data_IF_186100540271
#
_entry.id   IF_186100540271
#
_cell.length_a   1.000
_cell.length_b   1.000
_cell.length_c   1.000
_cell.angle_alpha   90.00
_cell.angle_beta   90.00
_cell.angle_gamma   90.00
#
_symmetry.space_group_name_H-M   'P 1'
#
loop_
_entity.id
_entity.type
_entity.pdbx_description
1 polymer ?
#
# COMPACT_ATOMS: atom_id res chain seq x y z
N UNK A 1 -5.94 -42.02 -12.43
CA UNK A 1 -4.70 -42.49 -11.26
C UNK A 1 -3.80 -41.35 -11.12
N UNK A 2 -3.90 -40.27 -11.61
CA UNK A 2 -2.40 -39.42 -11.54
C UNK A 2 -1.76 -38.13 -10.92
N UNK A 3 -3.48 -37.49 -10.44
CA UNK A 3 -3.64 -36.67 -9.82
C UNK A 3 -3.27 -36.37 -8.25
N UNK A 4 -2.24 -37.53 -7.80
CA UNK A 4 -1.59 -37.30 -6.20
C UNK A 4 -0.53 -36.73 -6.21
N UNK A 5 -0.16 -36.21 -7.50
CA UNK A 5 1.74 -35.93 -6.76
C UNK A 5 2.33 -34.30 -7.41
N UNK A 6 1.34 -33.64 -8.08
CA UNK A 6 1.45 -32.45 -8.16
C UNK A 6 1.74 -31.52 -7.07
N UNK A 7 3.13 -30.87 -6.36
CA UNK A 7 3.24 -30.26 -5.16
C UNK A 7 3.01 -28.65 -5.88
N UNK A 8 2.81 -28.01 -5.17
CA UNK A 8 2.59 -26.73 -6.07
C UNK A 8 4.04 -26.00 -6.32
N UNK A 9 3.88 -25.74 -7.55
CA UNK A 9 5.37 -25.08 -8.23
C UNK A 9 4.89 -23.59 -8.69
N UNK A 10 6.02 -22.71 -8.34
CA UNK A 10 5.67 -21.21 -9.35
C UNK A 10 5.53 -21.85 -10.68
N UNK A 11 4.73 -20.48 -11.45
CA UNK A 11 4.24 -20.28 -12.39
C UNK A 11 5.60 -20.32 -13.42
N UNK A 12 6.76 -19.97 -13.31
CA UNK A 12 7.82 -20.33 -14.18
C UNK A 12 8.53 -20.99 -14.21
N UNK A 13 8.22 -21.90 -13.40
CA UNK A 13 8.77 -23.55 -13.27
C UNK A 13 7.53 -24.85 -13.69
N UNK A 14 6.43 -24.44 -13.98
CA UNK A 14 5.07 -24.94 -13.97
C UNK A 14 4.64 -25.79 -15.39
N UNK A 15 5.35 -27.21 -15.14
CA UNK A 15 4.85 -27.87 -16.69
C UNK A 15 3.24 -28.67 -15.88
N UNK A 16 2.70 -28.50 -17.22
CA UNK A 16 1.01 -29.01 -17.28
C UNK A 16 0.76 -29.82 -17.64
N UNK A 17 0.47 -31.23 -16.94
CA UNK A 17 0.18 -32.21 -18.04
C UNK A 17 -0.97 -31.96 -19.21
N UNK A 18 -0.65 -32.50 -20.13
CA UNK A 18 -1.55 -32.56 -21.33
C UNK A 18 -2.73 -32.22 -21.19
N UNK A 19 -3.36 -33.49 -19.97
CA UNK A 19 -5.20 -33.32 -19.60
C UNK A 19 -5.39 -32.22 -18.89
N UNK A 20 -4.76 -31.78 -18.22
CA UNK A 20 -4.78 -30.08 -17.31
C UNK A 20 -4.26 -29.10 -17.99
N UNK A 21 -3.89 -28.84 -18.92
CA UNK A 21 -2.92 -27.95 -19.70
C UNK A 21 -4.31 -26.75 -20.01
N UNK A 22 -5.18 -26.92 -20.61
CA UNK A 22 -6.88 -26.46 -20.53
C UNK A 22 -6.76 -26.21 -22.45
N UNK A 23 -6.36 -26.71 -23.25
CA UNK A 23 -5.99 -27.18 -24.91
C UNK A 23 -7.47 -27.21 -24.59
N UNK A 24 -8.04 -28.19 -24.17
CA UNK A 24 -9.50 -28.81 -24.45
C UNK A 24 -10.57 -28.39 -23.21
N UNK A 25 -10.23 -27.47 -22.65
CA UNK A 25 -10.96 -26.72 -21.64
C UNK A 25 -12.33 -26.46 -22.26
N UNK A 26 -13.27 -26.67 -20.88
CA UNK A 26 -15.15 -26.71 -21.58
C UNK A 26 -15.23 -25.10 -21.99
N UNK A 27 -14.47 -24.12 -21.01
CA UNK A 27 -15.20 -22.74 -21.53
C UNK A 27 -14.18 -21.76 -22.73
N UNK A 28 -13.31 -22.84 -23.06
CA UNK A 28 -12.82 -22.42 -24.51
C UNK A 28 -13.71 -21.48 -25.36
N UNK A 29 -13.33 -20.46 -26.15
CA UNK A 29 -14.14 -19.89 -27.24
C UNK A 29 -13.59 -20.59 -28.67
N UNK A 30 -14.24 -21.00 -29.51
CA UNK A 30 -14.37 -21.53 -31.17
C UNK A 30 -14.02 -20.38 -32.02
N UNK A 31 -13.55 -19.07 -31.56
CA UNK A 31 -13.84 -18.28 -32.50
C UNK A 31 -12.44 -18.02 -32.72
N UNK A 32 -11.73 -17.00 -33.13
CA UNK A 32 -10.87 -16.28 -33.63
C UNK A 32 -9.96 -15.74 -32.11
N UNK A 33 -9.13 -16.13 -32.20
CA UNK A 33 -8.19 -15.93 -30.80
C UNK A 33 -7.49 -14.20 -31.09
N UNK A 34 -7.14 -13.36 -30.05
CA UNK A 34 -6.44 -12.51 -30.47
C UNK A 34 -4.91 -12.55 -29.29
N UNK A 35 -5.30 -14.07 -29.03
CA UNK A 35 -3.31 -13.86 -28.65
C UNK A 35 -3.26 -15.32 -28.91
N UNK A 36 -1.79 -15.64 -28.99
CA UNK A 36 -1.14 -16.44 -29.48
C UNK A 36 -1.12 -17.44 -27.93
N UNK A 37 -2.04 -17.98 -27.34
CA UNK A 37 -1.92 -18.66 -26.64
C UNK A 37 -2.48 -20.30 -26.74
N UNK A 38 -1.90 -21.85 -26.87
CA UNK A 38 -2.28 -22.50 -27.06
C UNK A 38 -2.92 -23.54 -25.42
N UNK A 39 -2.60 -22.99 -24.66
CA UNK A 39 -2.84 -23.59 -23.36
C UNK A 39 -3.29 -22.49 -22.35
N UNK A 40 -3.37 -22.81 -21.06
CA UNK A 40 -4.15 -22.13 -20.11
C UNK A 40 -2.48 -21.13 -19.50
N UNK A 41 -1.54 -21.62 -19.46
CA UNK A 41 -0.21 -21.45 -19.25
C UNK A 41 -0.13 -19.72 -19.39
N UNK A 42 0.16 -20.70 -21.23
CA UNK A 42 0.52 -19.47 -22.31
C UNK A 42 -0.72 -17.96 -22.18
N UNK A 43 -1.80 -18.05 -21.95
CA UNK A 43 -3.37 -17.52 -21.99
C UNK A 43 -2.97 -16.64 -20.79
N UNK A 44 -2.22 -17.26 -19.33
CA UNK A 44 -1.88 -16.15 -18.12
C UNK A 44 -0.59 -15.09 -18.58
N UNK A 45 0.42 -15.90 -19.01
CA UNK A 45 1.47 -15.56 -19.76
C UNK A 45 0.86 -14.06 -20.21
N UNK A 46 0.15 -13.93 -21.70
CA UNK A 46 0.01 -13.00 -22.21
C UNK A 46 -0.47 -12.13 -21.33
N UNK A 47 -1.36 -12.48 -20.29
CA UNK A 47 -2.19 -11.51 -19.73
C UNK A 47 -1.51 -10.48 -18.65
N UNK A 48 -0.49 -11.35 -18.18
CA UNK A 48 0.41 -10.51 -17.52
C UNK A 48 2.06 -9.78 -18.44
N UNK A 49 1.85 -9.92 -19.72
CA UNK A 49 2.91 -9.47 -20.31
C UNK A 49 2.22 -7.81 -20.46
N UNK A 50 0.75 -7.44 -20.15
CA UNK A 50 0.34 -6.00 -20.38
C UNK A 50 0.38 -5.45 -19.43
N UNK A 51 1.29 -5.83 -17.97
CA UNK A 51 1.62 -4.80 -17.49
C UNK A 51 2.88 -5.31 -16.80
N UNK A 52 3.52 -5.81 -17.76
CA UNK A 52 5.31 -5.49 -17.17
C UNK A 52 6.52 -4.82 -17.11
N UNK A 53 5.43 -3.79 -17.18
CA UNK A 53 6.27 -2.09 -16.95
C UNK A 53 5.70 -1.71 -15.76
N UNK A 54 5.04 -2.40 -14.95
CA UNK A 54 5.04 -1.94 -13.46
C UNK A 54 5.09 -3.21 -12.88
N UNK A 55 6.32 -3.68 -12.36
CA UNK A 55 6.50 -5.06 -11.49
C UNK A 55 6.04 -4.48 -10.73
N UNK A 56 5.15 -3.84 -9.46
CA UNK A 56 4.62 -4.15 -8.25
C UNK A 56 2.89 -4.73 -9.28
N UNK A 57 2.33 -4.20 -9.57
CA UNK A 57 0.90 -4.43 -10.66
C UNK A 57 1.34 -6.12 -11.19
N UNK A 58 2.28 -6.68 -11.96
CA UNK A 58 2.84 -7.55 -12.25
C UNK A 58 3.02 -8.96 -11.12
N UNK A 59 3.83 -8.61 -10.02
CA UNK A 59 3.72 -9.39 -8.72
C UNK A 59 2.29 -9.37 -8.17
N UNK A 60 1.47 -8.50 -8.21
CA UNK A 60 0.30 -9.06 -7.70
C UNK A 60 -0.44 -9.58 -8.71
N UNK A 61 -0.72 -9.54 -9.69
CA UNK A 61 -1.29 -10.04 -10.97
C UNK A 61 -1.21 -11.73 -10.93
N UNK A 62 0.18 -11.96 -10.81
CA UNK A 62 1.12 -13.30 -11.27
C UNK A 62 0.67 -14.18 -10.03
N UNK A 63 0.88 -13.52 -8.71
CA UNK A 63 0.61 -14.11 -7.49
C UNK A 63 -1.07 -14.51 -7.49
N UNK A 64 -1.52 -13.67 -8.11
CA UNK A 64 -3.32 -14.34 -7.91
C UNK A 64 -4.09 -15.41 -8.92
N UNK A 65 -3.26 -15.13 -10.37
CA UNK A 65 -3.49 -16.25 -11.59
C UNK A 65 -2.73 -17.27 -11.20
N UNK A 66 -1.23 -17.62 -10.36
CA UNK A 66 -1.07 -18.95 -9.85
C UNK A 66 -1.60 -18.97 -9.25
N UNK A 67 -2.14 -18.55 -8.14
CA UNK A 67 -2.66 -19.31 -6.83
C UNK A 67 -3.92 -20.23 -7.39
N UNK A 68 -4.56 -19.54 -8.22
CA UNK A 68 -5.99 -20.11 -8.95
C UNK A 68 -5.70 -20.94 -9.53
N UNK A 69 -4.53 -21.37 -10.74
CA UNK A 69 -4.32 -22.05 -12.00
C UNK A 69 -3.74 -23.17 -11.28
N UNK A 70 -2.51 -23.06 -10.03
CA UNK A 70 -2.21 -24.32 -9.06
C UNK A 70 -3.46 -24.90 -8.16
N UNK A 71 -4.26 -24.03 -7.87
CA UNK A 71 -5.63 -24.59 -6.86
C UNK A 71 -6.81 -25.35 -7.66
N UNK A 72 -6.91 -24.93 -8.82
CA UNK A 72 -7.45 -25.61 -9.71
C UNK A 72 -7.11 -27.22 -10.61
N UNK A 73 -5.27 -26.94 -10.66
CA UNK A 73 -5.25 -28.44 -11.02
C UNK A 73 -4.70 -28.94 -10.14
N UNK A 74 -4.41 -28.52 -8.75
CA UNK A 74 -3.56 -29.53 -7.65
C UNK A 74 -4.78 -30.22 -6.76
N UNK A 75 -5.76 -29.13 -6.87
CA UNK A 75 -6.95 -29.57 -5.86
C UNK A 75 -8.19 -29.65 -6.54
N UNK A 76 -8.65 -29.74 -7.55
CA UNK A 76 -10.17 -29.88 -8.67
C UNK A 76 -9.37 -30.78 -9.68
N UNK A 77 -8.25 -31.02 -10.01
CA UNK A 77 -8.24 -32.02 -11.26
C UNK A 77 -8.40 -31.15 -12.31
N UNK A 78 -8.76 -30.12 -12.28
CA UNK A 78 -9.17 -28.74 -13.80
C UNK A 78 -8.59 -28.36 -14.14
N UNK A 79 -8.45 -27.91 -15.42
CA UNK A 79 -8.04 -26.60 -16.27
C UNK A 79 -8.07 -25.43 -16.22
N UNK A 80 -8.01 -24.32 -15.44
CA UNK A 80 -8.28 -23.30 -15.61
C UNK A 80 -9.22 -22.40 -16.85
N UNK A 81 -9.43 -22.95 -17.70
CA UNK A 81 -10.82 -23.24 -18.69
C UNK A 81 -11.95 -23.88 -18.66
N UNK A 82 -11.55 -24.92 -17.49
CA UNK A 82 -12.80 -25.72 -17.31
C UNK A 82 -13.34 -25.25 -15.94
N UNK A 83 -13.21 -24.13 -14.98
CA UNK A 83 -13.56 -23.60 -13.73
C UNK A 83 -14.99 -22.79 -14.33
N UNK A 84 -15.88 -23.88 -13.52
CA UNK A 84 -17.45 -23.04 -13.58
C UNK A 84 -17.54 -22.21 -12.03
N UNK A 85 -18.66 -21.39 -12.36
CA UNK A 85 -18.50 -20.50 -11.05
C UNK A 85 -18.60 -20.74 -9.59
N UNK A 86 -19.51 -22.10 -9.60
CA UNK A 86 -19.32 -23.07 -8.50
C UNK A 86 -17.93 -23.48 -8.06
N UNK A 87 -17.14 -23.47 -8.83
CA UNK A 87 -15.73 -23.80 -8.56
C UNK A 87 -15.07 -22.64 -8.11
N UNK A 88 -15.47 -20.98 -8.79
CA UNK A 88 -14.80 -20.18 -8.17
C UNK A 88 -15.71 -19.43 -6.60
N UNK A 89 -16.74 -20.16 -5.98
CA UNK A 89 -17.16 -19.90 -5.27
C UNK A 89 -16.10 -20.93 -3.94
N UNK A 90 -16.12 -22.22 -4.22
CA UNK A 90 -14.72 -23.13 -3.33
C UNK A 90 -13.73 -22.46 -3.41
N UNK A 91 -13.46 -21.59 -4.71
CA UNK A 91 -12.12 -21.15 -4.51
C UNK A 91 -12.00 -19.76 -3.43
N UNK A 92 -13.23 -18.98 -3.24
CA UNK A 92 -13.00 -18.09 -2.23
C UNK A 92 -12.82 -18.30 -0.64
N UNK A 93 -14.05 -20.00 -1.10
CA UNK A 93 -13.25 -20.64 0.51
C UNK A 93 -12.27 -20.70 0.89
N UNK A 94 -11.83 -21.57 -0.01
CA UNK A 94 -10.20 -22.04 0.02
C UNK A 94 -9.05 -20.86 0.26
N UNK A 95 -9.43 -19.55 0.08
CA UNK A 95 -8.92 -18.24 0.17
C UNK A 95 -8.45 -17.84 1.37
N UNK A 96 -9.91 -17.81 2.34
CA UNK A 96 -9.97 -17.70 3.91
C UNK A 96 -9.39 -18.69 4.69
N UNK A 97 -9.11 -20.46 4.53
CA UNK A 97 -8.83 -21.21 5.08
C UNK A 97 -7.94 -22.81 3.92
N UNK A 98 -6.43 -21.56 3.27
CA UNK A 98 -5.86 -23.10 2.57
C UNK A 98 -5.30 -24.09 3.02
N UNK A 99 -6.69 -25.45 2.69
CA UNK A 99 -5.98 -26.52 2.82
C UNK A 99 -5.44 -27.90 1.96
N UNK A 100 -5.21 -28.75 2.09
CA UNK A 100 -4.01 -29.13 3.45
C UNK A 100 -2.78 -27.99 3.63
N UNK A 101 -3.03 -27.09 4.88
CA UNK A 101 -1.84 -26.04 5.00
C UNK A 101 -0.99 -26.75 4.42
N UNK A 102 0.13 -28.01 4.87
CA UNK A 102 0.97 -28.57 4.45
C UNK A 102 1.61 -28.39 3.23
N UNK A 103 0.34 -28.36 2.29
CA UNK A 103 0.49 -28.30 0.99
C UNK A 103 0.58 -26.63 0.13
N UNK A 104 -0.28 -25.78 0.75
CA UNK A 104 -0.33 -25.04 0.48
C UNK A 104 0.36 -23.29 1.05
N UNK A 105 0.47 -23.97 2.55
CA UNK A 105 0.77 -22.87 3.25
C UNK A 105 2.63 -22.80 3.74
N UNK A 106 3.55 -21.76 3.47
CA UNK A 106 4.72 -21.83 3.97
C UNK A 106 4.57 -22.01 5.32
N UNK A 107 5.59 -23.05 5.59
CA UNK A 107 6.07 -23.26 7.27
C UNK A 107 6.50 -22.47 7.95
N UNK A 108 5.71 -21.92 9.08
CA UNK A 108 5.90 -20.57 9.99
C UNK A 108 5.85 -19.50 9.40
N UNK A 109 4.89 -19.27 8.27
CA UNK A 109 4.94 -17.93 7.95
C UNK A 109 6.01 -16.99 7.18
N UNK A 110 6.94 -17.84 6.68
CA UNK A 110 8.15 -17.13 5.95
C UNK A 110 8.24 -16.90 4.53
N UNK A 111 8.41 -16.20 3.99
CA UNK A 111 9.13 -16.59 2.42
C UNK A 111 9.64 -17.19 2.22
N UNK A 112 9.63 -18.09 1.19
CA UNK A 112 10.87 -18.59 0.59
C UNK A 112 10.77 -18.58 -0.78
N UNK A 113 12.24 -18.42 -1.20
CA UNK A 113 12.59 -18.13 -2.65
C UNK A 113 12.11 -18.67 -3.61
N UNK A 114 11.47 -18.23 -4.96
CA UNK A 114 10.78 -19.19 -5.86
C UNK A 114 11.59 -20.35 -6.09
N UNK A 115 12.52 -20.53 -6.50
CA UNK A 115 13.06 -21.62 -6.28
C UNK A 115 13.65 -22.62 -5.26
N UNK A 116 13.31 -22.70 -4.25
CA UNK A 116 13.28 -22.78 -2.65
C UNK A 116 12.07 -24.35 -3.06
N UNK A 117 12.68 -24.97 -2.55
CA UNK A 117 11.69 -26.41 -2.60
C UNK A 117 10.76 -26.48 -1.59
N UNK A 118 11.20 -25.67 -0.59
CA UNK A 118 9.77 -25.03 0.46
C UNK A 118 8.33 -24.07 0.68
N UNK A 119 9.03 -23.57 -1.02
CA UNK A 119 8.50 -22.30 -1.50
C UNK A 119 6.45 -23.06 -1.60
N UNK A 120 5.82 -22.32 -1.09
CA UNK A 120 4.14 -22.55 -0.96
C UNK A 120 3.54 -21.13 -1.53
N UNK A 121 2.61 -21.08 -1.99
CA UNK A 121 1.54 -20.04 -2.87
C UNK A 121 0.85 -19.22 -1.64
N UNK A 122 0.99 -19.50 -0.59
CA UNK A 122 0.10 -19.29 0.64
C UNK A 122 1.48 -18.56 1.75
N UNK A 123 0.80 -17.88 2.62
CA UNK A 123 1.70 -17.92 4.18
C UNK A 123 0.92 -17.74 5.10
N UNK A 124 -0.32 -18.01 4.61
CA UNK A 124 -1.38 -18.22 5.86
C UNK A 124 -2.96 -17.36 5.36
N UNK A 125 -3.71 -18.40 6.17
CA UNK A 125 -5.44 -17.14 5.47
C UNK A 125 -5.09 -16.30 5.15
N UNK A 126 -5.89 -16.31 3.72
CA UNK A 126 -6.44 -14.45 3.43
C UNK A 126 -7.30 -13.90 4.67
N UNK A 127 -7.43 -12.66 4.26
CA UNK A 127 -8.42 -11.13 4.97
C UNK A 127 -9.43 -11.45 4.20
N UNK A 128 -10.43 -10.99 4.73
CA UNK A 128 -11.69 -10.70 3.83
C UNK A 128 -10.93 -9.58 2.55
N UNK A 129 -10.28 -8.53 2.84
CA UNK A 129 -9.79 -7.69 2.24
C UNK A 129 -9.08 -7.72 1.01
N UNK A 130 -7.82 -9.01 1.32
CA UNK A 130 -6.76 -9.58 0.90
C UNK A 130 -7.70 -10.44 -0.59
N UNK A 131 -9.19 -11.33 0.20
CA UNK A 131 -10.12 -12.62 -0.75
C UNK A 131 -10.77 -11.67 -1.73
N UNK A 132 -11.14 -10.04 -1.28
CA UNK A 132 -11.89 -9.46 -1.95
C UNK A 132 -10.81 -8.58 -3.25
N UNK A 133 -9.83 -8.84 -3.11
CA UNK A 133 -8.62 -8.22 -4.11
C UNK A 133 -8.59 -9.29 -4.84
N UNK A 134 -8.24 -10.11 -4.39
CA UNK A 134 -8.13 -11.47 -5.59
C UNK A 134 -8.76 -11.80 -6.40
N UNK A 135 -10.37 -11.76 -6.05
CA UNK A 135 -11.26 -11.85 -6.97
C UNK A 135 -11.33 -10.88 -8.06
N UNK A 136 -11.21 -9.48 -7.70
CA UNK A 136 -10.99 -8.16 -8.50
C UNK A 136 -10.21 -8.55 -9.70
N UNK A 137 -8.81 -9.20 -9.02
CA UNK A 137 -8.07 -9.25 -9.87
C UNK A 137 -8.40 -10.63 -11.08
N UNK A 138 -8.81 -11.80 -10.43
CA UNK A 138 -9.30 -12.45 -11.29
C UNK A 138 -10.61 -12.13 -12.14
N UNK A 139 -11.34 -11.73 -11.99
CA UNK A 139 -12.48 -11.24 -12.96
C UNK A 139 -11.80 -10.30 -13.71
N UNK A 140 -10.59 -9.47 -13.68
CA UNK A 140 -9.87 -8.87 -14.43
C UNK A 140 -9.44 -9.52 -15.61
N UNK A 141 -8.84 -10.98 -15.25
CA UNK A 141 -8.31 -11.86 -16.00
C UNK A 141 -8.98 -12.57 -16.43
N UNK A 142 -9.93 -12.92 -16.15
CA UNK A 142 -11.45 -13.83 -16.86
C UNK A 142 -11.98 -12.63 -17.91
N UNK A 143 -12.64 -11.66 -17.88
CA UNK A 143 -13.44 -10.46 -18.37
C UNK A 143 -12.02 -10.34 -19.78
N UNK A 144 -10.57 -10.01 -19.02
CA UNK A 144 -9.36 -10.17 -20.53
C UNK A 144 -9.27 -11.64 -21.09
N UNK A 145 -9.69 -12.42 -20.63
CA UNK A 145 -9.53 -13.57 -21.20
C UNK A 145 -10.60 -13.97 -22.44
N UNK A 146 -12.37 -13.59 -21.69
CA UNK A 146 -12.91 -13.70 -23.02
C UNK A 146 -12.83 -12.46 -24.17
N UNK A 147 -12.54 -11.32 -23.89
CA UNK A 147 -12.21 -10.78 -24.55
C UNK A 147 -11.08 -11.04 -25.94
N UNK A 148 -10.09 -11.83 -25.35
CA UNK A 148 -9.22 -11.90 -25.83
C UNK A 148 -9.49 -13.01 -26.96
N UNK A 149 -10.65 -13.41 -26.51
CA UNK A 149 -11.03 -14.53 -27.51
C UNK A 149 -10.88 -15.76 -27.13
N UNK A 150 -9.89 -16.09 -25.98
CA UNK A 150 -9.77 -17.62 -25.18
C UNK A 150 -10.46 -18.14 -24.90
N UNK A 151 -11.61 -17.30 -23.88
CA UNK A 151 -12.48 -18.06 -23.15
C UNK A 151 -13.84 -17.81 -23.58
N UNK A 152 -15.21 -18.68 -23.85
CA UNK A 152 -16.41 -18.12 -24.28
C UNK A 152 -17.20 -17.42 -23.16
N UNK A 153 -17.21 -17.54 -21.57
CA UNK A 153 -17.50 -16.59 -20.90
C UNK A 153 -16.77 -16.63 -19.60
N UNK A 154 -17.08 -15.57 -18.93
CA UNK A 154 -16.38 -15.29 -17.54
C UNK A 154 -17.09 -15.99 -16.65
N UNK A 155 -16.59 -16.94 -15.86
CA UNK A 155 -17.66 -17.39 -14.56
C UNK A 155 -17.92 -16.05 -13.56
N UNK A 156 -17.04 -15.54 -12.86
CA UNK A 156 -17.22 -14.52 -11.99
C UNK A 156 -18.21 -13.74 -12.52
N UNK A 157 -18.76 -13.59 -13.59
CA UNK A 157 -19.77 -12.67 -14.16
C UNK A 157 -21.45 -12.47 -13.30
N UNK A 158 -21.32 -14.04 -13.15
CA UNK A 158 -22.48 -14.43 -12.17
C UNK A 158 -22.79 -14.39 -10.98
N UNK A 159 -21.97 -13.69 -10.49
CA UNK A 159 -21.19 -13.87 -9.06
C UNK A 159 -22.31 -12.77 -8.71
N UNK A 160 -22.73 -12.36 -7.51
CA UNK A 160 -23.82 -10.94 -7.51
C UNK A 160 -23.06 -9.81 -6.77
N UNK A 161 -23.34 -8.48 -7.94
CA UNK A 161 -22.33 -7.68 -7.21
C UNK A 161 -22.86 -7.13 -6.27
N UNK A 162 -22.87 -7.09 -4.70
CA UNK A 162 -23.08 -6.88 -3.69
C UNK A 162 -23.27 -4.86 -3.96
N UNK A 163 -24.04 -4.89 -3.52
CA UNK A 163 -24.40 -3.44 -3.34
C UNK A 163 -23.30 -2.55 -2.75
N UNK A 164 -23.33 -1.14 -3.52
CA UNK A 164 -22.59 0.07 -3.18
C UNK A 164 -22.54 -0.22 -1.60
N UNK A 165 -21.23 -0.76 -0.82
CA UNK A 165 -20.61 -0.59 0.60
C UNK A 165 -21.02 1.05 1.20
N UNK A 166 -21.66 1.76 1.85
CA UNK A 166 -21.05 3.50 2.13
C UNK A 166 -19.34 3.45 2.09
N UNK A 167 -19.35 4.36 1.75
CA UNK A 167 -17.60 4.54 1.10
C UNK A 167 -16.91 4.32 2.89
N UNK A 168 -15.75 3.87 3.19
CA UNK A 168 -15.19 3.45 3.58
C UNK A 168 -14.53 4.81 4.44
N UNK A 169 -15.17 5.11 6.44
CA UNK A 169 -14.36 6.19 6.61
C UNK A 169 -13.26 5.71 6.76
N UNK A 170 -12.44 6.67 6.71
CA UNK A 170 -10.87 6.67 7.29
C UNK A 170 -10.93 6.44 8.71
N UNK A 171 -10.59 5.28 9.27
CA UNK A 171 -9.85 4.86 10.31
C UNK A 171 -8.59 4.46 11.21
N UNK A 172 -7.95 4.91 10.04
CA UNK A 172 -6.05 4.51 9.60
C UNK A 172 -5.50 5.63 9.58
N UNK A 173 -5.76 6.42 10.94
CA UNK A 173 -4.81 7.76 11.01
C UNK A 173 -4.70 8.44 12.59
N UNK A 174 -4.03 8.73 12.78
CA UNK A 174 -3.60 9.32 14.44
C UNK A 174 -3.90 10.95 14.39
N UNK A 175 -5.12 10.76 15.80
CA UNK A 175 -5.44 11.90 16.45
C UNK A 175 -4.77 12.93 16.61
N UNK A 176 -4.68 14.10 17.10
CA UNK A 176 -3.90 14.72 17.14
C UNK A 176 -3.17 14.58 18.64
N UNK A 177 -3.66 14.16 19.81
CA UNK A 177 -3.34 13.52 20.84
C UNK A 177 -2.16 12.23 20.60
N UNK A 178 -2.12 11.22 19.84
CA UNK A 178 -1.11 10.48 19.58
C UNK A 178 -0.43 10.84 18.80
N UNK A 179 -0.52 12.03 17.47
CA UNK A 179 0.49 12.50 16.78
C UNK A 179 1.60 13.54 18.11
N UNK A 180 0.57 13.89 18.99
CA UNK A 180 1.68 14.60 19.89
C UNK A 180 2.71 13.74 20.89
N UNK A 181 1.97 12.30 21.20
CA UNK A 181 3.10 11.65 21.77
C UNK A 181 3.71 10.94 21.27
N UNK A 182 3.84 10.85 19.74
CA UNK A 182 5.24 10.35 18.90
C UNK A 182 5.85 11.57 18.41
N UNK A 183 5.59 12.59 18.62
CA UNK A 183 6.58 13.88 18.39
C UNK A 183 7.11 13.75 19.56
N UNK A 184 6.72 13.72 20.80
CA UNK A 184 7.08 13.63 22.72
C UNK A 184 8.20 12.65 22.42
N UNK A 185 8.20 11.19 21.79
CA UNK A 185 8.77 10.32 22.10
C UNK A 185 10.05 10.46 20.99
N UNK A 186 9.67 10.84 19.67
CA UNK A 186 10.86 11.26 19.36
C UNK A 186 11.74 12.57 20.21
N UNK A 187 11.21 13.52 19.91
CA UNK A 187 11.94 14.45 20.84
C UNK A 187 12.57 14.24 22.31
N UNK A 188 12.12 13.09 22.82
CA UNK A 188 12.80 12.41 23.95
C UNK A 188 14.56 11.39 23.37
N UNK A 189 14.48 11.39 21.99
CA UNK A 189 15.77 9.98 22.33
C UNK A 189 17.03 11.23 22.15
N UNK A 190 17.98 10.10 22.53
CA UNK A 190 19.39 10.71 23.06
C UNK A 190 19.93 11.05 21.64
N UNK A 191 20.64 12.19 22.42
CA UNK A 191 21.41 13.03 21.30
C UNK A 191 23.12 13.30 21.73
N UNK A 192 23.21 12.53 22.53
CA UNK A 192 25.05 12.56 22.83
C UNK A 192 26.03 12.24 21.97
N UNK A 193 25.65 10.76 21.55
CA UNK A 193 26.65 10.66 20.42
C UNK A 193 26.29 10.62 19.08
N UNK A 194 27.34 11.15 18.18
CA UNK A 194 27.17 11.61 16.63
C UNK A 194 26.08 10.59 16.14
N UNK A 195 26.00 9.32 16.55
CA UNK A 195 24.89 8.39 15.93
C UNK A 195 24.18 8.50 16.18
N UNK A 196 23.83 9.44 17.51
CA UNK A 196 22.61 9.15 17.93
C UNK A 196 21.74 10.66 17.57
N UNK A 197 22.45 11.52 17.48
CA UNK A 197 21.72 13.14 16.55
C UNK A 197 21.42 12.62 14.92
N UNK A 198 22.18 11.77 14.72
CA UNK A 198 22.06 11.11 13.62
C UNK A 198 20.73 10.61 13.35
N UNK A 199 20.51 9.43 14.29
CA UNK A 199 18.92 8.78 14.42
C UNK A 199 17.99 9.65 14.61
N UNK A 200 18.24 10.65 15.87
CA UNK A 200 16.86 11.71 15.83
C UNK A 200 16.72 12.58 15.00
N UNK A 201 17.56 13.21 14.12
CA UNK A 201 17.35 14.11 12.97
C UNK A 201 16.67 13.20 11.77
N UNK A 202 16.84 12.10 11.30
CA UNK A 202 16.85 11.20 10.66
C UNK A 202 15.30 10.90 11.16
N UNK A 203 14.79 10.20 12.38
CA UNK A 203 13.48 10.29 12.85
C UNK A 203 12.39 11.77 12.49
N UNK A 204 12.81 12.57 12.76
CA UNK A 204 12.74 14.17 12.54
C UNK A 204 12.09 14.30 11.37
N UNK A 205 12.86 14.31 11.05
CA UNK A 205 12.84 14.36 9.37
C UNK A 205 12.30 13.71 8.51
N UNK A 206 12.31 12.62 8.61
CA UNK A 206 11.34 11.31 8.03
C UNK A 206 9.69 11.19 8.15
N UNK A 207 9.72 11.86 9.86
CA UNK A 207 8.09 11.98 10.22
C UNK A 207 7.68 13.45 9.49
N UNK A 208 8.93 14.16 9.28
CA UNK A 208 8.44 15.79 8.69
C UNK A 208 7.83 15.73 7.17
N UNK A 209 8.67 15.19 6.78
CA UNK A 209 8.39 14.47 5.20
C UNK A 209 7.25 13.53 4.96
N UNK A 210 6.55 12.45 5.57
CA UNK A 210 5.15 11.97 5.69
C UNK A 210 4.33 12.55 6.39
N UNK A 211 4.55 13.53 6.76
CA UNK A 211 3.12 14.63 7.93
C UNK A 211 2.94 15.30 7.12
N UNK A 212 3.73 16.42 7.06
CA UNK A 212 3.85 17.94 6.19
C UNK A 212 3.58 17.69 5.10
N UNK A 213 4.56 17.42 4.64
CA UNK A 213 4.52 16.87 2.78
C UNK A 213 3.57 15.58 2.22
N UNK A 214 3.07 14.83 3.06
CA UNK A 214 2.17 13.99 2.75
C UNK A 214 2.47 13.13 1.94
N UNK A 215 3.62 12.40 2.13
CA UNK A 215 4.30 12.19 0.94
C UNK A 215 4.15 10.47 1.42
N UNK A 216 4.23 9.12 0.24
CA UNK A 216 4.11 8.23 0.03
C UNK A 216 5.66 7.64 0.42
N UNK A 217 5.77 6.71 1.30
CA UNK A 217 7.23 5.83 1.47
C UNK A 217 8.08 5.63 0.02
N UNK A 218 7.28 5.11 -0.85
CA UNK A 218 7.80 5.20 -2.45
C UNK A 218 8.72 6.14 -2.44
N UNK A 219 7.64 7.52 -2.35
CA UNK A 219 8.12 8.81 -2.60
C UNK A 219 9.32 9.47 -2.38
N UNK A 220 9.23 9.21 -0.63
CA UNK A 220 10.69 9.36 0.11
C UNK A 220 11.63 8.82 -0.22
N UNK A 221 11.90 7.46 -0.65
CA UNK A 221 12.98 6.47 -1.58
C UNK A 221 13.35 6.65 -2.43
N UNK A 222 12.47 7.59 -3.40
CA UNK A 222 12.42 7.63 -4.91
C UNK A 222 13.17 9.08 -5.44
N UNK A 223 12.71 10.16 -4.42
CA UNK A 223 13.46 11.67 -4.50
C UNK A 223 14.60 11.80 -3.87
N UNK A 224 14.90 12.97 -4.39
CA UNK A 224 16.34 13.73 -3.57
C UNK A 224 15.99 15.02 -3.15
N UNK A 225 17.04 15.42 -2.31
CA UNK A 225 17.31 16.89 -1.87
C UNK A 225 17.17 18.09 -3.27
N UNK A 226 17.51 17.56 -3.96
CA UNK A 226 17.69 18.62 -4.79
C UNK A 226 16.55 18.76 -5.84
N UNK A 227 15.53 17.86 -5.73
CA UNK A 227 14.01 18.06 -6.17
C UNK A 227 13.17 19.01 -5.45
N UNK A 228 13.68 19.77 -4.20
CA UNK A 228 13.54 21.17 -3.84
C UNK A 228 13.91 22.37 -4.58
N UNK A 229 13.38 23.17 -4.84
CA UNK A 229 13.11 24.47 -5.56
C UNK A 229 12.42 25.93 -5.27
N UNK A 230 12.98 26.82 -5.45
CA UNK A 230 12.15 28.15 -5.00
C UNK A 230 11.70 28.54 -6.55
N UNK A 231 10.25 28.92 -6.10
CA UNK A 231 9.72 29.84 -6.93
C UNK A 231 8.92 31.10 -6.49
N UNK A 232 9.02 32.00 -7.31
CA UNK A 232 7.96 33.65 -6.67
C UNK A 232 7.08 33.61 -6.87
N UNK A 233 6.22 33.66 -6.30
CA UNK A 233 4.34 33.90 -6.26
C UNK A 233 4.04 34.98 -6.82
N UNK A 234 2.81 36.06 -7.58
CA UNK A 234 2.25 36.55 -7.89
C UNK A 234 2.27 37.97 -6.99
N UNK A 235 3.05 37.74 -5.75
CA UNK A 235 3.46 38.79 -5.10
C UNK A 235 4.49 39.39 -4.72
N UNK A 236 5.86 38.50 -5.62
CA UNK A 236 6.90 38.21 -5.92
C UNK A 236 7.70 37.51 -4.32
N UNK A 237 7.14 37.13 -3.47
CA UNK A 237 7.65 36.37 -2.47
C UNK A 237 8.01 34.98 -2.83
N UNK A 238 9.27 34.51 -2.54
CA UNK A 238 10.31 33.56 -2.70
C UNK A 238 9.26 32.25 -1.67
N UNK A 239 8.56 30.82 -2.45
CA UNK A 239 8.21 29.79 -2.07
C UNK A 239 9.30 28.92 -2.08
N UNK A 240 9.07 27.83 -1.27
CA UNK A 240 10.17 26.62 -1.53
C UNK A 240 8.77 25.30 -1.83
N UNK A 241 9.33 24.65 -2.77
CA UNK A 241 8.59 23.51 -3.19
C UNK A 241 9.38 22.48 -3.49
N UNK A 242 8.68 20.76 -3.38
CA UNK A 242 9.02 19.86 -3.31
C UNK A 242 8.85 19.60 -4.71
N UNK A 243 9.13 19.29 -5.74
CA UNK A 243 8.53 18.55 -6.92
C UNK A 243 8.65 16.97 -6.88
N UNK A 244 7.58 15.95 -6.01
CA UNK A 244 7.79 14.96 -6.33
C UNK A 244 7.24 14.19 -7.48
N UNK A 245 8.16 12.76 -7.94
CA UNK A 245 7.55 11.98 -9.10
C UNK A 245 6.78 10.38 -8.04
N UNK A 246 5.62 10.27 -8.09
CA UNK A 246 4.32 9.93 -7.81
C UNK A 246 4.73 8.55 -8.72
N UNK A 247 3.40 7.84 -8.39
CA UNK A 247 3.28 6.25 -9.27
C UNK A 247 2.83 6.89 -10.41
N UNK A 248 3.49 5.85 -11.18
CA UNK A 248 3.23 6.41 -12.59
C UNK A 248 3.88 7.18 -13.36
N UNK A 249 4.95 8.19 -12.79
CA UNK A 249 5.57 9.12 -13.48
C UNK A 249 5.09 10.50 -13.38
N UNK A 250 3.87 10.32 -12.51
CA UNK A 250 3.07 11.72 -12.35
C UNK A 250 3.77 12.06 -11.73
N UNK A 251 3.84 13.73 -11.65
CA UNK A 251 4.64 14.57 -11.23
C UNK A 251 3.83 15.37 -10.21
N UNK A 252 3.88 16.06 -8.58
CA UNK A 252 3.19 17.24 -8.70
C UNK A 252 4.12 17.89 -7.24
N UNK A 253 4.01 19.24 -7.34
CA UNK A 253 4.15 20.11 -6.74
C UNK A 253 3.69 19.99 -4.72
N UNK A 254 4.48 19.97 -4.45
CA UNK A 254 4.16 20.09 -2.66
C UNK A 254 4.64 21.12 -1.93
N UNK A 255 4.17 21.84 -1.79
CA UNK A 255 4.49 22.88 -1.22
C UNK A 255 5.25 22.66 0.47
N UNK A 256 6.54 23.10 0.11
CA UNK A 256 7.75 23.17 1.51
C UNK A 256 7.62 24.31 2.10
N UNK A 257 7.05 23.98 3.24
CA UNK A 257 6.62 24.98 4.73
C UNK A 257 8.09 26.11 4.80
N UNK A 258 7.85 26.96 5.73
CA UNK A 258 9.01 27.55 6.46
C UNK A 258 8.90 26.20 7.59
N UNK A 259 8.36 25.33 8.22
CA UNK A 259 8.36 24.56 8.99
C UNK A 259 9.40 23.25 8.53
N UNK A 260 8.95 23.09 7.39
CA UNK A 260 9.70 21.92 6.62
C UNK A 260 11.29 22.17 6.36
N UNK A 261 11.42 23.75 5.96
CA UNK A 261 12.35 24.06 5.59
C UNK A 261 13.77 24.27 6.38
N UNK A 262 13.01 24.17 7.83
CA UNK A 262 13.89 24.21 9.09
C UNK A 262 14.20 22.90 9.63
N UNK A 263 13.28 22.22 9.26
CA UNK A 263 14.09 20.60 9.79
C UNK A 263 14.55 19.94 8.34
N UNK A 264 14.63 20.53 7.42
CA UNK A 264 15.36 20.19 6.43
C UNK A 264 16.67 20.65 6.55
N UNK A 265 17.14 21.96 6.99
CA UNK A 265 17.90 22.50 7.05
C UNK A 265 18.61 21.69 8.45
N UNK A 266 17.98 21.28 9.73
CA UNK A 266 18.26 21.04 11.11
C UNK A 266 19.10 19.51 10.32
N UNK A 267 18.19 18.72 9.75
CA UNK A 267 18.63 17.32 9.24
C UNK A 267 19.93 17.64 8.21
N UNK A 268 19.80 18.10 7.48
CA UNK A 268 21.05 18.12 6.51
C UNK A 268 22.36 18.82 7.60
N UNK A 269 22.06 19.73 8.22
CA UNK A 269 23.83 20.00 9.24
C UNK A 269 23.76 18.90 10.52
N UNK A 270 23.03 18.08 10.55
CA UNK A 270 23.19 16.85 11.65
C UNK A 270 24.23 15.54 10.76
N UNK A 271 24.33 15.94 9.11
CA UNK A 271 24.47 15.07 7.83
C UNK A 271 25.95 15.72 7.57
N UNK A 272 26.56 17.04 8.27
CA UNK A 272 27.68 17.70 7.34
C UNK A 272 27.18 18.44 6.50
N UNK A 273 26.32 18.55 5.54
CA UNK A 273 25.54 19.48 4.60
C UNK A 273 25.34 20.65 4.85
N UNK A 274 25.74 21.41 3.54
CA UNK A 274 24.81 22.72 3.95
C UNK A 274 22.90 22.83 4.11
N UNK A 275 22.80 23.61 4.58
CA UNK A 275 21.87 24.21 5.22
C UNK A 275 20.82 23.94 4.24
N UNK A 276 20.71 24.56 3.07
CA UNK A 276 19.63 24.57 1.71
C UNK A 276 20.34 23.38 0.58
N UNK A 277 19.98 22.67 0.13
CA UNK A 277 20.35 21.51 -1.18
C UNK A 277 20.30 22.46 -2.14
N UNK A 278 21.38 22.71 -2.81
CA UNK A 278 21.34 22.81 -4.04
C UNK A 278 20.45 22.37 -5.57
N UNK A 279 20.59 23.07 -6.20
CA UNK A 279 19.61 22.64 -7.67
C UNK A 279 20.65 21.16 -8.01
N UNK A 280 19.44 20.42 -8.43
CA UNK A 280 20.15 19.28 -8.87
C UNK A 280 20.68 18.24 -7.98
N UNK A 281 20.66 18.41 -6.80
CA UNK A 281 21.42 17.47 -6.02
C UNK A 281 21.01 16.16 -5.93
N UNK A 282 22.00 14.89 -5.91
CA UNK A 282 21.47 13.38 -6.28
C UNK A 282 21.33 13.25 -4.60
N UNK A 283 21.57 13.43 -3.20
CA UNK A 283 21.53 12.97 -2.06
C UNK A 283 20.20 12.83 -2.02
N UNK A 284 19.84 11.15 -1.20
CA UNK A 284 18.52 10.83 -1.09
C UNK A 284 17.76 12.09 -0.06
N UNK A 285 16.58 12.00 0.02
CA UNK A 285 15.78 12.86 0.94
C UNK A 285 15.96 12.21 2.42
N UNK A 286 16.40 10.79 2.37
CA UNK A 286 16.80 9.94 3.68
C UNK A 286 17.88 9.46 4.07
N UNK A 287 18.89 9.72 4.62
CA UNK A 287 20.42 9.11 4.57
C UNK A 287 20.37 7.99 5.69
N UNK A 288 21.04 6.63 5.49
CA UNK A 288 21.20 6.08 6.14
C UNK A 288 21.77 6.76 7.84
N UNK A 289 22.32 6.16 8.67
CA UNK A 289 23.05 6.23 9.49
C UNK A 289 24.42 5.94 9.10
N UNK A 290 25.67 6.98 10.12
CA UNK A 290 26.75 6.56 9.41
C UNK A 290 27.20 7.48 7.79
N UNK A 291 28.17 6.59 7.39
CA UNK A 291 29.34 7.59 6.35
C UNK A 291 28.07 7.26 5.06
N UNK A 292 27.31 6.10 4.37
CA UNK A 292 26.39 6.02 3.35
C UNK A 292 25.95 6.78 2.99
N UNK A 293 25.85 6.70 1.64
CA UNK A 293 24.87 7.92 0.64
C UNK A 293 24.10 7.22 -0.22
N UNK A 294 23.78 5.99 -0.12
CA UNK A 294 22.67 5.14 -0.25
C UNK A 294 21.17 5.74 -0.25
N UNK A 295 20.48 5.56 -1.14
CA UNK A 295 18.98 5.55 -0.79
C UNK A 295 18.50 4.58 0.25
N UNK A 296 18.22 4.64 1.04
CA UNK A 296 17.20 3.94 1.70
C UNK A 296 16.19 3.60 0.99
N UNK A 297 15.81 1.86 1.33
CA UNK A 297 14.51 1.18 0.40
C UNK A 297 13.53 1.14 1.42
N UNK A 298 12.66 0.97 0.38
CA UNK A 298 11.24 1.34 1.08
C UNK A 298 10.59 0.44 2.36
N UNK A 299 11.59 -0.55 2.31
CA UNK A 299 11.54 -1.73 3.61
C UNK A 299 12.09 -1.06 5.04
N UNK A 300 13.01 -0.36 4.40
CA UNK A 300 14.09 0.51 5.77
C UNK A 300 13.42 1.49 5.77
N UNK A 301 12.98 2.00 5.40
CA UNK A 301 12.02 3.41 5.46
C UNK A 301 10.59 2.95 6.31
N UNK A 302 10.17 1.84 5.98
CA UNK A 302 8.97 1.16 7.17
C UNK A 302 9.46 1.06 8.13
N UNK A 303 10.23 0.34 8.34
CA UNK A 303 11.36 -0.39 9.09
C UNK A 303 10.93 0.40 10.29
N UNK A 304 11.50 1.95 9.81
CA UNK A 304 12.39 2.87 10.94
C UNK A 304 10.55 3.72 11.67
N UNK A 305 9.75 3.94 10.77
CA UNK A 305 8.81 4.60 11.16
C UNK A 305 8.15 3.65 12.45
N UNK A 306 7.72 1.70 11.85
CA UNK A 306 7.30 1.02 12.64
C UNK A 306 8.25 1.62 14.02
N UNK A 307 9.77 1.35 13.93
CA UNK A 307 10.51 1.44 15.39
C UNK A 307 10.07 2.49 16.38
N UNK A 308 9.35 3.78 14.91
CA UNK A 308 9.39 4.96 16.08
C UNK A 308 8.05 4.61 16.58
N UNK A 309 6.88 4.22 16.09
CA UNK A 309 5.40 4.19 16.63
C UNK A 309 5.95 2.81 17.74
N UNK A 310 6.49 1.92 18.03
CA UNK A 310 6.64 1.31 19.16
C UNK A 310 6.73 1.58 20.01
N UNK A 311 7.88 2.84 19.91
CA UNK A 311 8.93 3.28 20.72
C UNK A 311 8.12 4.03 21.83
N UNK A 312 7.13 5.20 20.75
CA UNK A 312 5.85 5.74 21.27
C UNK A 312 4.88 5.25 22.22
N UNK A 313 4.38 3.90 21.90
CA UNK A 313 3.76 2.84 22.34
C UNK A 313 4.25 2.21 23.71
N UNK A 314 5.68 1.90 23.96
CA UNK A 314 6.17 1.31 24.71
C UNK A 314 6.03 2.35 25.55
N UNK A 315 6.74 3.57 25.29
CA UNK A 315 6.81 5.14 26.54
C UNK A 315 5.61 5.55 27.00
N UNK A 316 4.15 5.32 26.09
CA UNK A 316 2.75 5.34 26.74
C UNK A 316 2.56 4.15 27.76
N UNK A 317 2.97 2.72 27.58
CA UNK A 317 2.76 2.10 28.30
C UNK A 317 3.60 2.64 29.74
N UNK A 318 4.49 2.72 30.03
CA UNK A 318 5.60 3.21 31.13
C UNK A 318 5.28 4.11 31.57
N UNK A 319 4.23 5.47 31.00
CA UNK A 319 4.06 6.45 32.01
C UNK A 319 2.36 6.25 32.56
N UNK A 320 1.88 5.43 31.39
CA UNK A 320 0.25 4.89 32.19
C UNK A 320 1.04 4.27 33.53
N UNK A 321 0.22 4.90 34.69
CA UNK A 321 -0.01 4.65 35.85
C UNK A 321 -1.51 3.31 36.26
N UNK A 322 -1.57 3.06 37.33
CA UNK A 322 -2.41 1.91 37.59
C UNK A 322 -3.80 2.14 37.13
N UNK A 323 -3.88 3.48 37.51
CA UNK A 323 -5.74 3.92 37.22
C UNK A 323 -6.37 3.87 35.63
N UNK A 324 -5.13 4.38 34.65
CA UNK A 324 -5.00 4.85 33.19
C UNK A 324 -4.45 3.42 32.05
N UNK A 325 -4.21 2.31 32.96
CA UNK A 325 -3.67 1.51 32.41
C UNK A 325 -3.68 0.60 30.95
N UNK A 326 -5.30 0.51 31.30
CA UNK A 326 -6.35 0.15 30.14
C UNK A 326 -6.98 1.27 28.79
N UNK A 327 -6.79 2.54 29.22
CA UNK A 327 -6.58 3.61 28.25
C UNK A 327 -5.43 3.55 27.65
N UNK A 328 -4.14 3.68 28.68
CA UNK A 328 -2.62 3.72 27.76
C UNK A 328 -2.55 2.39 26.86
N UNK A 329 -2.72 1.25 27.26
CA UNK A 329 -2.68 0.13 26.57
C UNK A 329 -4.03 0.26 24.94
N UNK A 330 -4.55 0.55 24.94
CA UNK A 330 -5.59 0.48 23.96
C UNK A 330 -4.83 1.54 23.02
N UNK A 331 -4.43 3.06 23.84
CA UNK A 331 -3.53 3.79 22.83
C UNK A 331 -2.37 3.53 22.23
N UNK A 332 -1.54 2.72 23.21
CA UNK A 332 -0.17 1.88 22.61
C UNK A 332 -0.41 1.10 21.47
N UNK A 333 -1.67 0.34 21.47
CA UNK A 333 -1.62 -1.00 20.52
C UNK A 333 -2.39 -0.16 19.46
N UNK A 334 -3.15 0.79 19.10
CA UNK A 334 -3.53 1.70 17.99
C UNK A 334 -2.15 2.16 17.33
N UNK A 335 -1.35 2.71 17.98
CA UNK A 335 0.36 3.38 18.01
C UNK A 335 1.12 1.65 17.05
N UNK A 336 0.96 0.87 17.47
CA UNK A 336 1.84 -0.37 17.11
C UNK A 336 1.20 -0.57 15.42
N UNK A 337 -0.37 -0.47 15.51
CA UNK A 337 -0.90 -0.83 14.22
C UNK A 337 -0.47 0.03 13.56
N UNK A 338 -0.17 1.43 13.54
CA UNK A 338 0.03 2.24 12.76
C UNK A 338 1.44 1.93 11.56
N UNK A 339 0.67 2.60 10.76
CA UNK A 339 2.33 2.55 9.73
C UNK A 339 2.35 4.06 8.69
N UNK A 340 3.48 4.35 8.25
CA UNK A 340 3.71 5.39 7.36
C UNK A 340 2.34 6.15 6.48
N UNK A 341 2.02 5.07 6.21
CA UNK A 341 0.22 5.48 5.17
C UNK A 341 -0.44 6.39 6.20
N UNK A 342 -0.81 5.74 7.60
CA UNK A 342 -1.72 6.45 8.50
C UNK A 342 -1.11 8.24 8.56
N UNK A 343 0.21 8.58 8.36
CA UNK A 343 0.51 9.86 9.06
C UNK A 343 0.40 10.46 7.53
N UNK A 344 0.16 10.21 6.37
CA UNK A 344 -0.26 10.80 5.21
C UNK A 344 -1.46 10.83 5.36
N UNK A 345 -2.44 9.95 5.83
CA UNK A 345 -4.12 10.06 6.32
C UNK A 345 -4.28 11.12 7.36
N UNK A 346 -3.35 11.26 8.57
CA UNK A 346 -3.40 12.17 9.67
C UNK A 346 -3.41 13.48 8.80
N UNK A 347 -1.89 13.30 8.10
CA UNK A 347 -1.94 14.99 7.33
C UNK A 347 -2.60 15.64 6.95
N UNK A 348 -4.14 14.62 5.64
CA UNK A 348 -4.94 14.77 5.45
C UNK A 348 -6.38 15.29 6.09
N UNK A 349 -6.75 14.66 7.09
CA UNK A 349 -7.26 14.93 7.83
C UNK A 349 -7.11 15.93 8.72
N UNK A 350 -5.88 15.86 9.55
CA UNK A 350 -5.57 17.57 9.78
C UNK A 350 -5.25 18.23 9.15
N UNK A 351 -5.17 18.76 7.91
CA UNK A 351 -5.07 19.58 7.22
C UNK A 351 -6.97 19.92 7.14
N UNK A 352 -8.00 19.13 6.54
CA UNK A 352 -9.21 19.05 6.46
C UNK A 352 -9.95 19.80 7.90
N UNK A 353 -9.48 19.17 9.17
CA UNK A 353 -10.13 19.83 10.18
C UNK A 353 -9.21 21.53 10.52
N UNK A 354 -8.27 21.47 10.01
CA UNK A 354 -7.88 22.86 10.01
C UNK A 354 -8.47 23.58 8.81
N UNK A 355 -9.35 23.60 8.21
CA UNK A 355 -9.74 24.41 7.10
C UNK A 355 -9.62 24.65 5.78
N UNK A 356 -8.65 24.02 5.78
CA UNK A 356 -7.74 23.78 4.20
C UNK A 356 -8.80 23.05 3.17
N UNK A 357 -9.08 23.97 2.25
CA UNK A 357 -9.52 23.96 1.02
C UNK A 357 -9.48 22.67 0.36
N UNK A 358 -10.37 21.32 0.44
CA UNK A 358 -9.92 19.87 -0.38
C UNK A 358 -9.13 20.19 -1.44
N UNK A 359 -9.76 20.72 -2.18
CA UNK A 359 -8.63 21.12 -3.49
C UNK A 359 -7.06 21.16 -3.43
N UNK A 360 -6.66 22.01 -2.58
CA UNK A 360 -5.29 21.86 -2.16
C UNK A 360 -5.06 20.64 -1.14
N UNK A 361 -5.62 20.45 -0.58
CA UNK A 361 -5.50 18.79 0.18
C UNK A 361 -5.20 17.63 -0.54
N UNK A 362 -6.63 17.64 -2.10
CA UNK A 362 -6.27 16.58 -2.79
C UNK A 362 -5.30 16.80 -3.55
N UNK A 363 -4.58 18.03 -4.08
CA UNK A 363 -3.28 18.44 -4.84
C UNK A 363 -2.11 18.65 -4.17
N UNK A 364 -1.96 18.51 -3.11
CA UNK A 364 -0.99 18.02 -1.99
C UNK A 364 -0.58 16.78 -1.71
N UNK A 365 -1.69 15.98 -1.47
CA UNK A 365 -1.79 14.76 -1.48
C UNK A 365 -1.52 13.63 -2.87
N UNK A 366 -1.74 14.30 -4.00
CA UNK A 366 -1.84 13.96 -5.20
C UNK A 366 -3.01 12.63 -5.36
N UNK A 367 -3.99 13.16 -5.22
CA UNK A 367 -4.82 11.90 -5.18
C UNK A 367 -5.62 12.53 -6.74
N UNK A 368 -5.95 11.31 -7.37
CA UNK A 368 -6.59 11.25 -9.16
C UNK A 368 -7.98 11.95 -8.64
N UNK A 369 -8.51 11.84 -7.62
CA UNK A 369 -10.13 12.43 -7.68
C UNK A 369 -10.09 12.91 -6.24
N UNK A 370 -11.37 13.98 -6.07
CA UNK A 370 -11.84 14.65 -5.02
C UNK A 370 -12.99 13.77 -4.08
N UNK A 371 -12.97 12.58 -4.61
CA UNK A 371 -13.69 11.23 -3.54
C UNK A 371 -12.77 10.75 -2.77
N UNK A 372 -11.65 10.84 -3.38
CA UNK A 372 -10.60 10.10 -2.38
C UNK A 372 -9.92 10.75 -0.94
N UNK A 373 -10.12 12.36 -1.62
CA UNK A 373 -10.07 13.41 -0.13
C UNK A 373 -10.92 13.69 0.50
N UNK A 374 -12.81 13.38 -0.02
CA UNK A 374 -13.51 13.96 0.38
C UNK A 374 -13.56 12.56 1.82
N UNK A 375 -13.46 11.69 1.59
CA UNK A 375 -13.02 10.71 2.68
C UNK A 375 -12.09 11.10 4.01
N UNK A 376 -11.36 11.92 3.89
CA UNK A 376 -11.14 12.92 5.20
C UNK A 376 -11.90 13.82 5.66
N UNK A 377 -13.11 14.26 5.10
CA UNK A 377 -13.90 14.73 6.12
C UNK A 377 -14.70 13.84 7.12
N UNK A 378 -14.09 14.06 7.96
CA UNK A 378 -14.58 13.45 9.25
C UNK A 378 -16.35 14.51 9.94
N UNK A 379 -17.00 14.49 9.12
CA UNK A 379 -18.10 15.24 9.66
C UNK A 379 -18.26 14.59 11.50
N UNK A 380 -17.36 15.48 12.17
CA UNK A 380 -18.16 15.78 13.62
C UNK A 380 -19.80 15.50 13.40
N UNK A 381 -20.80 14.46 13.92
CA UNK A 381 -21.39 14.12 13.63
C UNK A 381 -22.18 15.79 14.59
N UNK A 382 -21.12 15.97 16.06
CA UNK A 382 -21.77 17.29 16.40
C UNK A 382 -21.72 18.75 15.96
N UNK A 383 -20.70 18.84 15.36
CA UNK A 383 -20.11 20.09 14.21
C UNK A 383 -21.66 20.00 12.93
N UNK A 384 -21.85 18.67 12.32
CA UNK A 384 -22.42 18.95 11.35
C UNK A 384 -24.30 19.35 12.15
N UNK A 385 -24.39 18.59 13.21
CA UNK A 385 -25.62 18.90 13.93
C UNK A 385 -25.66 20.51 14.02
N UNK A 386 -24.89 20.97 14.02
CA UNK A 386 -24.46 22.53 14.88
C UNK A 386 -24.92 23.67 13.40
N UNK A 387 -23.78 22.98 12.56
CA UNK A 387 -23.80 24.07 11.66
C UNK A 387 -25.69 23.71 10.64
N UNK A 388 -25.54 22.73 10.93
CA UNK A 388 -27.48 22.46 10.47
C UNK A 388 -27.82 23.18 11.15
N UNK A 389 -28.31 23.33 12.50
CA UNK A 389 -28.76 23.97 13.13
C UNK A 389 -29.14 25.54 13.13
N UNK A 390 -27.52 26.09 12.58
CA UNK A 390 -27.73 27.61 12.60
C UNK A 390 -27.65 28.05 11.09
N UNK A 391 -27.39 27.04 10.03
CA UNK A 391 -27.47 27.52 9.01
C UNK A 391 -28.71 27.10 8.01
N UNK A 392 -29.14 26.30 8.44
CA UNK A 392 -30.74 25.29 8.04
C UNK A 392 -31.78 25.67 8.42
N UNK A 393 -32.19 26.85 8.67
CA UNK A 393 -33.53 26.97 8.90
C UNK A 393 -34.60 27.03 7.91
N UNK A 394 -36.14 27.30 8.28
CA UNK A 394 -37.19 27.33 7.54
C UNK A 394 -37.44 28.73 7.73
N UNK A 395 -37.15 29.58 9.01
CA UNK A 395 -38.15 30.93 9.14
C UNK A 395 -39.10 31.22 8.66
N UNK A 396 -40.73 30.33 9.74
CA UNK A 396 -41.74 30.50 9.35
C UNK A 396 -42.34 31.93 9.54
#
# INVERSE_FOLDING_TARGET
MHTALLAPQPLDALELPADLDGRDGVNRAHGRMQIAAVNDLDAIRAWLARVADSKATFETYRKESERLLLWAIVQLGKPLSSLTHEDLLAYQHFLADPQPAARWVSGGGRKHARDDARWRPFYGPLSAASQRQAMVILNALFSWLVSAGYLAGNPLSLSRQRARRAPPRITRYLERELWDEVKAYVDSLPRETEREREHHGRARWLLTLLYLGGLRISEVSANTMGDFFVRRDGAGVERWWLDVLGKGERRRLVPATAEMMAELARYRRTRGLAALPAAHESTPLVLPIGKSVKPLTRTALHAIVKGIFAGAAQRLREMGGSVDAEFAAARAARLESASAHWLRHSAGSHMADGDVDLRLVRDNLGHASLSTTSLYLHSDDDVRHRETDLKHRIDW
#
